data_IF_840866253962
#
_entry.id   IF_840866253962
#
_cell.length_a   1.000
_cell.length_b   1.000
_cell.length_c   1.000
_cell.angle_alpha   90.00
_cell.angle_beta   90.00
_cell.angle_gamma   90.00
#
_symmetry.space_group_name_H-M   'P 1'
#
loop_
_entity.id
_entity.type
_entity.pdbx_description
1 polymer ?
#
# COMPACT_ATOMS: atom_id res chain seq x y z
N UNK A 1 28.70 -14.21 26.71
CA UNK A 1 28.25 -12.59 25.90
C UNK A 1 26.80 -12.14 25.93
N UNK A 2 26.94 -11.25 27.11
CA UNK A 2 25.96 -10.08 27.45
C UNK A 2 25.71 -9.58 26.38
N UNK A 3 24.17 -10.34 25.77
CA UNK A 3 23.74 -9.54 24.83
C UNK A 3 23.32 -8.35 25.39
N UNK A 4 23.41 -7.16 24.78
CA UNK A 4 23.19 -5.96 25.36
C UNK A 4 21.83 -5.60 24.88
N UNK A 5 20.94 -5.39 25.81
CA UNK A 5 19.49 -5.75 26.26
C UNK A 5 19.21 -4.28 25.46
N UNK A 6 19.58 -3.56 25.58
CA UNK A 6 19.55 -1.90 24.93
C UNK A 6 19.60 -2.50 23.45
N UNK A 7 20.42 -2.53 22.92
CA UNK A 7 20.67 -2.90 21.47
C UNK A 7 19.59 -4.30 20.83
N UNK A 8 18.57 -4.86 21.70
CA UNK A 8 17.83 -5.67 21.38
C UNK A 8 16.67 -4.96 21.18
N UNK A 9 16.18 -4.05 22.11
CA UNK A 9 15.22 -3.31 22.37
C UNK A 9 15.30 -2.29 21.40
N UNK A 10 16.10 -1.84 20.94
CA UNK A 10 16.46 -0.80 20.01
C UNK A 10 15.94 -1.56 18.16
N UNK A 11 16.36 -2.56 18.42
CA UNK A 11 16.02 -3.60 16.97
C UNK A 11 14.88 -3.47 17.21
N UNK A 12 13.99 -3.79 17.67
CA UNK A 12 12.49 -4.03 17.34
C UNK A 12 11.93 -3.30 17.74
N UNK A 13 12.24 -2.06 18.04
CA UNK A 13 11.35 -1.07 18.02
C UNK A 13 11.67 -0.34 16.41
N UNK A 14 12.94 0.16 16.12
CA UNK A 14 12.96 0.04 14.58
C UNK A 14 12.27 -1.17 13.96
N UNK A 15 12.51 -2.20 14.01
CA UNK A 15 11.59 -3.43 13.02
C UNK A 15 10.04 -3.24 13.36
N UNK A 16 9.22 -2.03 14.65
CA UNK A 16 8.18 -2.20 14.42
C UNK A 16 7.60 -0.96 14.03
N UNK A 17 8.14 -0.07 13.82
CA UNK A 17 8.44 0.99 13.11
C UNK A 17 8.19 1.17 11.75
N UNK A 18 9.12 0.20 11.11
CA UNK A 18 9.15 -0.23 9.66
C UNK A 18 7.57 -1.09 9.27
N UNK A 19 7.21 -2.16 10.16
CA UNK A 19 6.02 -2.50 9.96
C UNK A 19 4.75 -1.49 9.94
N UNK A 20 4.95 -0.41 10.85
CA UNK A 20 3.86 0.34 10.73
C UNK A 20 3.82 1.31 9.74
N UNK A 21 5.20 1.29 9.13
CA UNK A 21 5.26 2.76 8.23
C UNK A 21 4.55 1.60 6.59
N UNK A 22 4.87 0.94 6.79
CA UNK A 22 4.52 -0.68 5.25
C UNK A 22 3.03 -1.05 5.93
N UNK A 23 2.38 -1.12 6.73
CA UNK A 23 1.07 -1.00 6.90
C UNK A 23 0.30 0.37 6.60
N UNK A 24 0.98 1.34 7.11
CA UNK A 24 0.09 3.08 6.96
C UNK A 24 0.71 3.39 5.14
N UNK A 25 1.36 2.93 4.64
CA UNK A 25 1.66 3.00 2.78
C UNK A 25 0.25 2.16 2.72
N UNK A 26 0.34 0.79 2.45
CA UNK A 26 -0.55 0.09 2.17
C UNK A 26 -2.38 0.99 2.49
N UNK A 27 -2.48 1.56 3.46
CA UNK A 27 -3.88 2.03 3.73
C UNK A 27 -3.64 3.08 2.60
N UNK A 28 -2.81 3.95 2.90
CA UNK A 28 -2.93 5.33 1.49
C UNK A 28 -3.10 4.62 -0.08
N UNK A 29 -2.27 3.80 -0.46
CA UNK A 29 -2.50 2.77 -1.78
C UNK A 29 -4.20 2.68 -1.78
N UNK A 30 -4.68 1.81 -0.79
CA UNK A 30 -6.18 1.76 -0.82
C UNK A 30 -7.31 2.93 -0.97
N UNK A 31 -6.78 4.34 -0.30
CA UNK A 31 -7.36 5.39 -0.33
C UNK A 31 -7.60 6.13 -1.89
N UNK A 32 -5.53 5.72 -2.31
CA UNK A 32 -5.63 6.12 -3.77
C UNK A 32 -6.53 5.50 -4.62
N UNK A 33 -6.72 3.99 -4.72
CA UNK A 33 -7.34 3.41 -5.62
C UNK A 33 -8.82 3.55 -5.55
N UNK A 34 -9.30 3.49 -4.06
CA UNK A 34 -10.96 4.57 -4.26
C UNK A 34 -10.95 5.78 -4.81
N UNK A 35 -9.91 6.74 -4.75
CA UNK A 35 -9.99 7.82 -5.59
C UNK A 35 -10.03 7.72 -7.00
N UNK A 36 -8.84 6.80 -7.82
CA UNK A 36 -9.10 6.22 -9.33
C UNK A 36 -10.06 6.04 -9.57
N UNK A 37 -11.12 4.47 -8.59
CA UNK A 37 -12.80 4.44 -9.08
C UNK A 37 -13.85 5.59 -8.82
N UNK A 38 -13.35 6.95 -7.83
CA UNK A 38 -14.37 7.73 -7.92
C UNK A 38 -14.30 8.69 -9.28
N UNK A 39 -12.65 9.05 -9.81
CA UNK A 39 -12.22 9.55 -11.11
C UNK A 39 -12.87 9.13 -12.16
N UNK A 40 -13.29 7.96 -12.30
CA UNK A 40 -13.73 6.96 -13.85
C UNK A 40 -15.15 7.54 -13.40
N UNK A 41 -15.83 6.97 -12.54
CA UNK A 41 -16.75 7.68 -12.11
C UNK A 41 -17.50 8.55 -12.71
N UNK A 42 -16.61 9.78 -12.43
CA UNK A 42 -17.61 10.82 -12.57
C UNK A 42 -17.06 11.33 -13.70
N UNK A 43 -16.27 10.53 -14.40
CA UNK A 43 -15.68 10.90 -16.02
C UNK A 43 -16.79 10.23 -16.83
N UNK A 44 -17.44 8.60 -16.52
CA UNK A 44 -18.20 8.44 -17.42
C UNK A 44 -19.68 9.08 -17.30
N UNK A 45 -19.62 9.65 -15.96
CA UNK A 45 -21.12 11.06 -16.27
C UNK A 45 -20.90 11.86 -16.48
N UNK A 46 -19.54 12.57 -16.61
CA UNK A 46 -19.54 13.88 -17.03
C UNK A 46 -19.61 13.95 -18.96
N UNK A 47 -20.85 15.03 -18.79
CA UNK A 47 -20.82 14.86 -20.68
C UNK A 47 -19.51 15.36 -21.75
N UNK A 48 -19.25 13.97 -23.08
CA UNK A 48 -17.99 14.55 -23.52
C UNK A 48 -17.52 16.13 -23.87
N UNK A 49 -18.15 16.84 -24.00
CA UNK A 49 -18.20 18.71 -24.41
C UNK A 49 -17.90 19.23 -23.16
N UNK A 50 -17.55 18.69 -21.87
CA UNK A 50 -17.09 19.15 -20.82
C UNK A 50 -15.83 19.15 -20.49
N UNK A 51 -15.21 20.08 -20.48
CA UNK A 51 -13.63 20.32 -19.69
C UNK A 51 -13.42 19.48 -18.71
N UNK A 52 -12.43 18.15 -18.67
CA UNK A 52 -11.70 17.50 -17.04
C UNK A 52 -10.94 18.28 -16.54
N UNK A 53 -10.96 18.30 -15.78
CA UNK A 53 -9.69 18.68 -14.66
C UNK A 53 -9.63 18.03 -13.68
N UNK A 54 -8.21 17.60 -13.09
CA UNK A 54 -7.57 16.72 -12.35
C UNK A 54 -7.42 17.46 -11.04
N UNK A 55 -6.65 17.54 -10.39
CA UNK A 55 -6.29 17.53 -9.25
C UNK A 55 -5.19 16.90 -9.01
N UNK A 56 -3.92 17.86 -9.80
CA UNK A 56 -2.64 17.43 -9.83
C UNK A 56 -1.57 17.92 -8.25
N UNK A 57 -1.99 17.09 -7.43
CA UNK A 57 -0.58 17.64 -6.27
C UNK A 57 -1.30 18.94 -5.28
N UNK A 58 -1.57 18.74 -3.51
CA UNK A 58 -1.96 19.96 -3.15
C UNK A 58 -3.05 20.74 -3.48
N UNK A 59 -3.30 21.77 -4.19
CA UNK A 59 -4.08 22.68 -4.50
C UNK A 59 -4.13 22.92 -5.97
N UNK A 60 -3.29 22.24 -6.89
CA UNK A 60 -3.16 22.71 -8.28
C UNK A 60 -4.66 21.44 -9.08
N UNK A 61 -5.41 22.31 -9.88
CA UNK A 61 -5.99 21.49 -10.81
C UNK A 61 -5.35 21.99 -12.45
N UNK A 62 -5.12 20.43 -12.93
CA UNK A 62 -4.79 20.88 -14.73
C UNK A 62 -5.65 20.51 -15.43
N UNK A 63 -5.67 21.12 -16.54
CA UNK A 63 -6.73 20.12 -17.71
C UNK A 63 -6.25 19.41 -18.28
N UNK A 64 -7.11 18.38 -18.56
CA UNK A 64 -6.88 17.03 -19.18
C UNK A 64 -6.95 17.75 -20.92
N UNK A 65 -5.73 17.52 -21.69
CA UNK A 65 -5.80 17.57 -23.10
C UNK A 65 -6.09 16.09 -23.95
N UNK A 66 -6.55 15.21 -23.49
CA UNK A 66 -7.09 14.03 -23.23
C UNK A 66 -8.65 14.23 -23.81
N UNK A 67 -9.00 13.02 -24.72
CA UNK A 67 -10.18 12.80 -24.87
C UNK A 67 -11.27 12.42 -23.49
N UNK A 68 -11.91 12.33 -23.50
CA UNK A 68 -13.23 11.99 -22.17
C UNK A 68 -12.57 10.16 -22.44
N UNK A 69 -12.55 9.50 -23.14
CA UNK A 69 -11.83 8.06 -23.37
C UNK A 69 -10.80 7.78 -23.45
N UNK A 70 -9.93 8.75 -23.58
CA UNK A 70 -8.11 8.57 -23.05
C UNK A 70 -8.38 9.25 -21.69
N UNK A 71 -8.44 9.75 -20.98
CA UNK A 71 -8.30 9.91 -19.81
C UNK A 71 -9.14 8.67 -19.12
N UNK A 72 -10.08 8.33 -19.26
CA UNK A 72 -10.40 6.89 -18.99
C UNK A 72 -9.41 5.47 -19.00
N UNK A 73 -9.16 5.19 -19.91
CA UNK A 73 -8.05 4.68 -20.48
C UNK A 73 -6.61 4.60 -19.32
N UNK A 74 -6.21 6.11 -18.99
CA UNK A 74 -5.21 6.67 -18.28
C UNK A 74 -5.70 5.87 -16.62
N UNK A 75 -6.64 6.27 -16.30
CA UNK A 75 -7.19 6.05 -14.99
C UNK A 75 -7.12 4.39 -14.54
N UNK A 76 -7.36 3.56 -15.68
CA UNK A 76 -7.62 2.39 -15.86
C UNK A 76 -6.19 1.28 -15.73
N UNK A 77 -4.90 2.21 -16.65
CA UNK A 77 -3.53 1.64 -16.74
C UNK A 77 -3.54 1.96 -15.28
N UNK A 78 -3.86 3.58 -14.23
CA UNK A 78 -3.55 3.72 -12.86
C UNK A 78 -3.80 2.79 -12.00
N UNK A 79 -5.47 2.16 -12.35
CA UNK A 79 -5.96 1.32 -11.54
C UNK A 79 -5.33 -0.16 -11.56
N UNK A 80 -4.33 -0.43 -12.89
CA UNK A 80 -3.94 -1.35 -12.72
C UNK A 80 -2.14 -1.27 -12.10
N UNK A 81 -1.48 -0.42 -12.00
CA UNK A 81 -0.46 0.04 -11.42
C UNK A 81 -0.50 -0.30 -9.90
N UNK A 82 -1.39 0.33 -9.52
CA UNK A 82 -2.32 0.51 -8.22
C UNK A 82 -2.16 -0.88 -7.51
N UNK A 83 -2.92 -1.88 -8.22
CA UNK A 83 -2.95 -3.27 -8.06
C UNK A 83 -1.77 -3.37 -7.52
N UNK A 84 -1.09 -3.62 -8.96
CA UNK A 84 0.75 -4.06 -8.44
C UNK A 84 1.12 -3.18 -6.90
N UNK A 85 0.82 -2.38 -7.23
CA UNK A 85 1.77 -1.72 -5.75
C UNK A 85 0.98 -1.77 -4.69
N UNK A 86 -0.21 -2.34 -4.89
CA UNK A 86 -0.51 -3.13 -3.74
C UNK A 86 -0.23 -4.34 -3.03
N UNK A 87 0.16 -5.26 -4.20
CA UNK A 87 0.55 -6.52 -3.56
C UNK A 87 2.38 -6.74 -3.81
N UNK A 88 2.92 -5.70 -4.24
CA UNK A 88 4.26 -5.27 -3.69
C UNK A 88 4.36 -5.35 -2.57
N UNK A 89 3.23 -4.24 -2.01
CA UNK A 89 3.17 -3.69 -0.52
C UNK A 89 2.74 -4.68 0.47
N UNK A 90 1.89 -5.24 -0.36
CA UNK A 90 1.80 -6.74 1.03
C UNK A 90 2.44 -7.64 1.13
N UNK A 91 3.73 -8.27 0.22
CA UNK A 91 4.77 -8.82 0.42
C UNK A 91 5.54 -7.95 0.87
N UNK A 92 6.24 -6.79 1.12
CA UNK A 92 6.93 -6.16 1.83
C UNK A 92 6.57 -6.61 3.29
N UNK A 93 5.37 -5.86 3.55
CA UNK A 93 4.83 -5.90 4.51
C UNK A 93 4.91 -7.42 5.18
N UNK A 94 4.73 -8.63 4.68
CA UNK A 94 4.76 -9.80 5.36
C UNK A 94 6.42 -10.45 5.54
N UNK A 95 7.50 -9.50 5.32
CA UNK A 95 8.40 -9.80 4.91
C UNK A 95 9.07 -9.07 6.35
N UNK A 96 8.40 -7.37 6.81
CA UNK A 96 9.00 -7.21 7.57
C UNK A 96 8.05 -7.46 9.25
N UNK A 97 6.50 -7.95 8.86
CA UNK A 97 6.24 -8.43 10.24
C UNK A 97 7.28 -9.79 10.36
N UNK A 98 7.42 -10.86 9.73
CA UNK A 98 7.99 -12.24 9.68
C UNK A 98 9.82 -11.12 10.58
N UNK A 99 10.61 -10.24 10.12
CA UNK A 99 11.48 -10.33 10.52
C UNK A 99 11.12 -9.70 12.12
N UNK A 100 10.08 -8.63 12.51
CA UNK A 100 10.17 -8.44 13.72
C UNK A 100 9.63 -9.54 14.75
N UNK A 101 9.04 -10.71 14.28
CA UNK A 101 8.82 -11.58 14.94
C UNK A 101 10.13 -12.77 15.44
N UNK A 102 10.68 -12.71 14.38
CA UNK A 102 11.86 -13.40 14.36
C UNK A 102 13.05 -12.63 15.52
N UNK A 103 12.98 -11.29 15.87
CA UNK A 103 13.73 -10.83 16.52
C UNK A 103 12.87 -10.53 18.02
N UNK A 104 11.52 -10.45 18.01
CA UNK A 104 10.85 -10.81 19.27
C UNK A 104 11.05 -12.58 19.77
N UNK A 105 11.49 -13.29 18.55
CA UNK A 105 11.53 -14.36 19.59
C UNK A 105 10.31 -15.69 19.23
N UNK A 106 10.37 -17.12 19.49
CA UNK A 106 9.16 -18.23 19.55
C UNK A 106 8.32 -17.91 20.36
N UNK A 107 8.74 -17.18 21.29
CA UNK A 107 7.41 -16.79 22.62
C UNK A 107 6.25 -16.05 22.32
N UNK A 108 6.95 -14.87 21.38
CA UNK A 108 6.40 -14.07 21.50
C UNK A 108 4.44 -14.05 20.48
N UNK A 109 3.74 -13.39 21.07
CA UNK A 109 2.28 -13.68 20.33
C UNK A 109 2.23 -13.31 18.60
N UNK A 110 3.66 -12.71 18.60
CA UNK A 110 3.63 -12.67 16.65
C UNK A 110 4.09 -13.64 16.40
N UNK A 111 4.87 -14.24 16.78
CA UNK A 111 5.63 -15.72 16.68
C UNK A 111 4.74 -16.50 16.24
N UNK A 112 3.58 -16.83 17.24
CA UNK A 112 2.38 -18.22 17.23
C UNK A 112 1.84 -17.26 15.93
N UNK A 113 1.11 -15.91 15.97
CA UNK A 113 0.45 -15.34 14.67
C UNK A 113 0.87 -15.72 13.66
N UNK A 114 2.56 -15.72 13.04
CA UNK A 114 2.86 -15.47 11.93
C UNK A 114 2.39 -17.33 11.18
N UNK A 115 2.94 -18.52 12.46
CA UNK A 115 2.83 -19.66 12.03
C UNK A 115 1.71 -20.02 10.85
N UNK A 116 0.69 -19.35 10.96
CA UNK A 116 -0.80 -19.31 10.59
C UNK A 116 -0.86 -18.70 9.19
N UNK A 117 0.07 -17.60 9.34
CA UNK A 117 0.24 -16.79 7.78
C UNK A 117 1.43 -17.23 6.72
N UNK A 118 2.26 -18.16 7.47
CA UNK A 118 3.08 -18.90 6.59
C UNK A 118 2.88 -20.28 6.23
N UNK A 119 1.25 -20.73 6.04
CA UNK A 119 0.79 -21.54 5.38
C UNK A 119 0.73 -21.76 4.10
N UNK A 120 1.89 -23.28 3.78
CA UNK A 120 2.27 -23.04 2.10
C UNK A 120 1.21 -24.19 1.99
N UNK A 121 0.06 -24.02 0.93
CA UNK A 121 -0.65 -25.02 0.32
C UNK A 121 0.03 -26.37 0.46
N UNK A 122 -1.22 -27.44 0.69
CA UNK A 122 -0.70 -28.44 0.35
C UNK A 122 -0.54 -29.01 -1.14
N UNK A 123 0.50 -28.93 -1.23
CA UNK A 123 0.71 -29.67 -2.89
C UNK A 123 0.47 -31.07 -2.88
#
# INVERSE_FOLDING_TARGET
MEKDLNAQRTDIEIAAEEVTEAKQYLVDLDRRKNQYREAQRKILTTRPEEDLWILSGGSTFVSCELSHSGTLKYFEWRLQQCDNEIERAREDLKLKVAALAELEGPDSALARLYEGFDLKGMS
#
